data_IF_518102740421
#
_entry.id   IF_518102740421
#
_cell.length_a   1.000
_cell.length_b   1.000
_cell.length_c   1.000
_cell.angle_alpha   90.00
_cell.angle_beta   90.00
_cell.angle_gamma   90.00
#
_symmetry.space_group_name_H-M   'P 1'
#
loop_
_entity.id
_entity.type
_entity.pdbx_description
1 polymer ?
#
# COMPACT_ATOMS: atom_id res chain seq x y z
N UNK A 1 15.10 -7.41 13.13
CA UNK A 1 15.65 -5.55 12.64
C UNK A 1 15.64 -6.44 11.04
N UNK A 2 14.76 -5.90 10.23
CA UNK A 2 15.46 -6.67 9.02
C UNK A 2 16.32 -5.43 7.88
N UNK A 3 16.90 -4.55 8.81
CA UNK A 3 17.08 -3.81 8.23
C UNK A 3 16.66 -2.77 6.97
N UNK A 4 15.51 -2.62 6.96
CA UNK A 4 14.46 -1.50 6.78
C UNK A 4 15.15 -0.14 6.66
N UNK A 5 15.57 0.64 8.01
CA UNK A 5 16.64 1.70 7.79
C UNK A 5 17.49 2.02 6.86
N UNK A 6 18.32 0.87 6.69
CA UNK A 6 19.79 0.88 5.70
C UNK A 6 19.14 1.03 4.15
N UNK A 7 18.06 -0.03 4.25
CA UNK A 7 17.40 -0.18 2.54
C UNK A 7 16.93 1.53 2.16
N UNK A 8 16.09 2.07 2.97
CA UNK A 8 15.87 3.27 2.89
C UNK A 8 17.09 4.92 2.47
N UNK A 9 18.05 4.37 3.61
CA UNK A 9 18.86 5.47 3.19
C UNK A 9 19.68 4.94 1.89
N UNK A 10 20.01 3.50 1.51
CA UNK A 10 20.73 3.59 0.02
C UNK A 10 19.59 4.19 -0.92
N UNK A 11 18.02 3.93 -0.78
CA UNK A 11 17.57 4.67 -1.94
C UNK A 11 17.57 5.82 -1.92
N UNK A 12 17.85 7.18 -1.05
CA UNK A 12 18.36 8.19 -1.01
C UNK A 12 19.16 8.25 -1.58
N UNK A 13 20.03 7.48 -0.77
CA UNK A 13 21.61 7.84 -1.63
C UNK A 13 22.05 7.67 -3.17
N UNK A 14 21.61 6.63 -3.71
CA UNK A 14 20.96 6.36 -5.20
C UNK A 14 20.27 7.42 -5.67
N UNK A 15 19.05 7.71 -5.13
CA UNK A 15 18.55 8.92 -5.73
C UNK A 15 19.00 10.12 -5.92
N UNK A 16 19.75 10.66 -5.13
CA UNK A 16 20.53 11.89 -5.16
C UNK A 16 22.06 11.85 -6.08
N UNK A 17 22.05 10.55 -6.62
CA UNK A 17 23.25 10.12 -7.72
C UNK A 17 22.79 10.09 -8.52
N UNK A 18 21.64 10.42 -9.00
CA UNK A 18 20.90 10.29 -9.91
C UNK A 18 20.00 11.29 -10.47
N UNK A 19 19.76 12.69 -9.80
CA UNK A 19 18.91 13.22 -9.63
C UNK A 19 17.72 13.31 -9.88
N UNK A 20 16.86 12.45 -8.56
CA UNK A 20 15.66 11.76 -8.66
C UNK A 20 15.23 12.37 -7.33
N UNK A 21 14.28 11.85 -6.75
CA UNK A 21 13.92 12.39 -5.20
C UNK A 21 12.92 11.10 -4.41
N UNK A 22 13.19 10.78 -3.27
CA UNK A 22 12.54 9.89 -2.61
C UNK A 22 11.89 10.26 -1.83
N UNK A 23 10.04 10.00 -1.37
CA UNK A 23 9.41 10.69 -0.72
C UNK A 23 8.60 9.81 -0.02
N UNK A 24 8.85 9.78 1.32
CA UNK A 24 8.08 9.02 2.63
C UNK A 24 6.72 9.56 2.21
N UNK A 25 6.03 8.60 2.48
CA UNK A 25 3.94 8.97 2.27
C UNK A 25 3.65 7.71 3.26
N UNK A 26 2.54 8.45 4.05
CA UNK A 26 1.97 7.80 5.05
C UNK A 26 1.74 6.04 4.31
N UNK A 27 1.69 5.25 5.24
CA UNK A 27 1.57 3.76 4.82
C UNK A 27 0.31 3.31 5.24
N UNK A 28 -0.35 4.29 5.85
CA UNK A 28 -1.99 3.72 6.42
C UNK A 28 -2.83 3.14 5.43
N UNK A 29 -3.58 1.80 5.55
CA UNK A 29 -4.70 1.61 4.65
C UNK A 29 -4.19 1.40 3.49
N UNK A 30 -2.98 1.56 2.98
CA UNK A 30 -2.70 0.76 1.59
C UNK A 30 -2.68 -0.86 0.94
N UNK A 31 -2.87 -1.42 1.88
CA UNK A 31 -3.82 -2.65 1.73
C UNK A 31 -5.55 -2.82 1.98
N UNK A 32 -5.85 -1.90 2.52
CA UNK A 32 -7.37 -1.51 2.38
C UNK A 32 -7.99 -1.24 1.64
N UNK A 33 -7.67 -0.16 1.24
CA UNK A 33 -7.89 1.31 0.23
C UNK A 33 -8.06 0.20 -1.25
N UNK A 34 -9.30 1.02 -1.84
CA UNK A 34 -9.61 0.34 -2.99
C UNK A 34 -8.90 1.71 -3.95
N UNK A 35 -8.41 1.48 -4.79
CA UNK A 35 -7.37 2.54 -5.37
C UNK A 35 -8.54 2.98 -6.58
N UNK A 36 -9.61 2.20 -6.74
CA UNK A 36 -10.68 2.71 -7.82
C UNK A 36 -11.23 4.30 -7.02
N UNK A 37 -12.49 3.93 -5.86
CA UNK A 37 -13.07 4.27 -5.13
C UNK A 37 -12.85 5.29 -3.72
N UNK A 38 -11.93 4.46 -3.55
CA UNK A 38 -11.14 4.88 -2.12
C UNK A 38 -11.96 4.36 -0.98
N UNK A 39 -12.76 3.43 -1.05
CA UNK A 39 -13.67 3.03 0.37
C UNK A 39 -12.66 1.75 0.77
N UNK A 40 -12.93 1.90 1.78
CA UNK A 40 -11.50 0.98 2.87
C UNK A 40 -12.32 -0.05 3.69
N UNK A 41 -11.54 -1.37 3.54
CA UNK A 41 -12.01 -2.41 3.71
C UNK A 41 -12.34 -2.65 5.11
N UNK A 42 -12.66 -3.02 6.11
CA UNK A 42 -13.36 -2.57 7.37
C UNK A 42 -13.80 -1.74 8.02
N UNK A 43 -14.70 -1.02 6.85
CA UNK A 43 -15.50 0.37 7.39
C UNK A 43 -16.63 -0.42 6.95
N UNK A 44 -17.80 0.49 7.42
CA UNK A 44 -19.41 0.68 6.78
C UNK A 44 -19.76 -1.27 7.09
N UNK A 45 -19.55 -1.94 8.20
CA UNK A 45 -19.73 -3.31 8.33
C UNK A 45 -19.03 -4.30 7.69
N UNK A 46 -18.03 -4.06 6.83
CA UNK A 46 -16.78 -4.89 5.94
C UNK A 46 -16.37 -5.45 6.71
N UNK A 47 -15.28 -6.69 6.53
CA UNK A 47 -14.67 -7.10 6.80
C UNK A 47 -13.06 -6.24 6.52
N UNK A 48 -11.99 -6.53 7.61
CA UNK A 48 -10.62 -5.82 7.03
C UNK A 48 -9.85 -7.30 6.40
N UNK A 49 -9.24 -6.97 5.21
CA UNK A 49 -8.55 -7.83 4.32
C UNK A 49 -7.48 -8.49 5.71
N UNK A 50 -7.81 -9.54 4.74
CA UNK A 50 -5.98 -10.50 6.03
C UNK A 50 -4.88 -10.54 4.99
N UNK A 51 -3.91 -11.18 5.51
CA UNK A 51 -2.76 -11.65 4.75
C UNK A 51 -3.00 -12.17 3.73
N UNK A 52 -4.27 -13.55 3.83
CA UNK A 52 -4.49 -14.38 3.29
C UNK A 52 -5.41 -14.36 2.02
N UNK A 53 -6.05 -12.82 2.22
CA UNK A 53 -6.76 -12.44 0.87
C UNK A 53 -5.81 -11.74 0.02
N UNK A 54 -5.61 -12.59 -1.13
CA UNK A 54 -4.73 -11.77 -1.85
C UNK A 54 -5.51 -10.98 -3.23
N UNK A 55 -6.69 -11.95 -3.59
CA UNK A 55 -7.57 -11.69 -4.43
C UNK A 55 -9.08 -11.31 -3.91
N UNK A 56 -9.42 -9.54 -4.32
CA UNK A 56 -10.81 -9.15 -3.89
C UNK A 56 -11.62 -8.32 -4.67
N UNK A 57 -13.11 -8.07 -4.37
CA UNK A 57 -13.32 -7.20 -5.32
C UNK A 57 -13.90 -6.04 -4.52
N UNK A 58 -13.95 -5.43 -4.72
CA UNK A 58 -14.10 -3.80 -3.50
C UNK A 58 -16.02 -3.76 -3.43
N UNK A 59 -16.70 -4.08 -2.62
CA UNK A 59 -18.24 -4.36 -2.48
C UNK A 59 -18.75 -2.64 -2.46
N UNK A 60 -18.00 -1.25 -2.79
CA UNK A 60 -18.76 -0.29 -3.25
C UNK A 60 -18.79 0.21 -4.22
N UNK A 61 -17.37 -0.49 -5.24
CA UNK A 61 -17.71 0.11 -6.83
C UNK A 61 -17.09 -1.38 -7.74
N UNK A 62 -17.38 -2.47 -7.10
CA UNK A 62 -17.24 -3.73 -7.78
C UNK A 62 -15.51 -4.04 -8.29
N UNK A 63 -14.78 -3.26 -8.89
CA UNK A 63 -13.19 -3.19 -8.82
C UNK A 63 -12.77 -4.34 -8.33
N UNK A 64 -12.11 -5.38 -9.21
CA UNK A 64 -11.48 -6.55 -8.64
C UNK A 64 -10.00 -5.92 -8.88
N UNK A 65 -9.61 -6.48 -7.58
CA UNK A 65 -8.06 -5.99 -6.95
C UNK A 65 -7.17 -7.73 -6.99
N UNK A 66 -6.22 -7.12 -7.13
CA UNK A 66 -4.88 -7.98 -6.86
C UNK A 66 -3.71 -8.26 -6.16
N UNK A 67 -3.39 -8.19 -4.53
CA UNK A 67 -2.55 -7.65 -3.86
C UNK A 67 -1.42 -8.28 -4.13
N UNK A 68 -0.63 -7.26 -4.10
CA UNK A 68 0.94 -7.85 -4.22
C UNK A 68 1.42 -8.73 -2.83
#
# INVERSE_FOLDING_TARGET
>A
DVGWRSFLQKLDYKANLYNRTVISVNSKNTTQTCYACGFIMGTDGTDKLTLKDREWTCPNCHEHHIRD
#
